data_IF_046521336496
#
_entry.id   IF_046521336496
#
_cell.length_a   1.000
_cell.length_b   1.000
_cell.length_c   1.000
_cell.angle_alpha   90.00
_cell.angle_beta   90.00
_cell.angle_gamma   90.00
#
_symmetry.space_group_name_H-M   'P 1'
#
loop_
_entity.id
_entity.type
_entity.pdbx_description
1 polymer ?
#
# COMPACT_ATOMS: atom_id res chain seq x y z
N UNK A 1 -21.40 -40.78 30.14
CA UNK A 1 -21.19 -39.86 30.49
C UNK A 1 -20.52 -39.14 30.29
N UNK A 2 -19.89 -38.07 29.93
CA UNK A 2 -18.50 -37.11 29.82
C UNK A 2 -19.09 -35.95 30.47
N UNK A 3 -18.04 -35.02 31.31
CA UNK A 3 -17.96 -34.16 31.92
C UNK A 3 -16.49 -33.30 31.79
N UNK A 4 -15.81 -32.78 30.60
CA UNK A 4 -14.96 -32.07 30.55
C UNK A 4 -14.82 -30.55 30.98
N UNK A 5 -14.51 -30.34 31.51
CA UNK A 5 -13.86 -29.21 32.57
C UNK A 5 -14.48 -27.72 31.88
N UNK A 6 -15.31 -26.90 32.29
CA UNK A 6 -15.47 -25.88 31.84
C UNK A 6 -14.22 -25.01 30.68
N UNK A 7 -14.57 -24.26 29.93
CA UNK A 7 -13.63 -23.47 29.49
C UNK A 7 -13.97 -21.02 29.53
N UNK A 8 -12.96 -21.06 30.21
CA UNK A 8 -14.02 -19.56 30.36
C UNK A 8 -13.94 -18.68 29.31
N UNK A 9 -14.90 -17.68 30.01
CA UNK A 9 -15.91 -16.80 28.83
C UNK A 9 -14.83 -15.42 28.42
N UNK A 10 -15.06 -15.35 27.06
CA UNK A 10 -14.58 -13.99 26.50
C UNK A 10 -13.29 -13.66 25.59
N UNK A 11 -12.88 -14.31 24.46
CA UNK A 11 -11.98 -14.26 23.75
C UNK A 11 -12.71 -13.81 22.21
N UNK A 12 -12.21 -12.24 22.33
CA UNK A 12 -12.79 -11.93 20.81
C UNK A 12 -12.35 -13.11 19.53
N UNK A 13 -13.36 -13.65 18.59
CA UNK A 13 -12.87 -13.66 17.33
C UNK A 13 -12.64 -12.60 16.57
N UNK A 14 -10.67 -12.51 16.73
CA UNK A 14 -10.25 -11.77 15.39
C UNK A 14 -8.91 -11.57 15.49
N UNK A 15 -8.13 -12.78 14.94
CA UNK A 15 -6.73 -12.30 15.10
C UNK A 15 -6.51 -12.00 13.67
N UNK A 16 -6.63 -10.54 13.55
CA UNK A 16 -5.59 -9.88 12.55
C UNK A 16 -4.34 -9.59 13.26
N UNK A 17 -3.02 -9.71 12.94
CA UNK A 17 -2.10 -9.16 13.21
C UNK A 17 -2.05 -7.73 13.00
N UNK A 18 -1.84 -6.95 14.41
CA UNK A 18 -1.09 -5.65 14.83
C UNK A 18 0.02 -5.86 13.81
N UNK A 19 0.15 -5.60 12.78
CA UNK A 19 1.57 -4.99 11.92
C UNK A 19 2.04 -4.10 12.41
N UNK A 20 3.44 -3.79 12.86
CA UNK A 20 3.97 -2.58 13.27
C UNK A 20 4.23 -1.42 12.36
N UNK A 21 3.10 -0.72 11.87
CA UNK A 21 3.29 0.16 10.78
C UNK A 21 3.82 0.99 11.26
N UNK A 22 4.60 0.88 12.22
CA UNK A 22 5.94 2.35 12.96
C UNK A 22 7.46 1.33 12.70
N UNK A 23 7.78 1.15 11.65
CA UNK A 23 9.15 0.72 11.51
C UNK A 23 9.99 2.23 11.63
N UNK A 24 11.06 2.51 12.25
CA UNK A 24 12.10 3.30 12.52
C UNK A 24 11.56 4.43 11.45
N UNK A 25 11.25 5.83 12.36
CA UNK A 25 10.79 6.95 11.16
C UNK A 25 12.38 7.26 10.24
N UNK A 26 13.46 6.96 10.39
CA UNK A 26 15.20 7.07 9.95
C UNK A 26 14.23 5.94 7.93
N UNK A 27 13.69 4.88 8.19
CA UNK A 27 13.67 3.83 7.83
C UNK A 27 12.57 4.79 6.51
N UNK A 28 11.52 5.41 6.82
CA UNK A 28 10.56 5.82 6.12
C UNK A 28 11.09 7.10 5.71
N UNK A 29 12.25 7.69 5.88
CA UNK A 29 12.40 9.20 5.25
C UNK A 29 13.58 8.76 3.69
N UNK A 30 14.46 7.62 3.90
CA UNK A 30 15.02 6.73 3.39
C UNK A 30 14.31 6.55 2.11
N UNK A 31 13.38 5.86 2.21
CA UNK A 31 12.00 4.95 1.45
C UNK A 31 11.41 5.89 0.80
N UNK A 32 10.56 7.50 1.13
CA UNK A 32 10.45 8.43 0.28
C UNK A 32 11.26 8.77 -0.82
N UNK A 33 12.75 9.00 -0.26
CA UNK A 33 13.27 9.82 -0.74
C UNK A 33 13.77 8.83 -2.01
N UNK A 34 13.83 7.55 -1.48
CA UNK A 34 14.16 6.22 -3.32
C UNK A 34 12.73 6.26 -3.70
N UNK A 35 11.39 6.45 -3.43
CA UNK A 35 10.33 6.41 -3.97
C UNK A 35 10.40 7.70 -5.20
N UNK A 36 10.26 8.75 -4.53
CA UNK A 36 10.43 9.91 -5.53
C UNK A 36 11.76 9.78 -6.65
N UNK A 37 12.93 9.57 -5.91
CA UNK A 37 14.35 9.40 -6.95
C UNK A 37 13.61 8.21 -8.18
N UNK A 38 13.09 7.30 -7.88
CA UNK A 38 13.11 6.38 -9.06
C UNK A 38 11.57 6.93 -9.64
N UNK A 39 10.53 7.65 -8.52
CA UNK A 39 9.21 7.62 -9.71
C UNK A 39 9.89 8.95 -10.66
N UNK A 40 10.65 9.91 -9.97
CA UNK A 40 11.24 10.77 -11.35
C UNK A 40 11.99 10.56 -12.04
N UNK A 41 12.76 9.81 -11.93
CA UNK A 41 13.82 8.98 -12.82
C UNK A 41 12.94 7.96 -13.84
N UNK A 42 12.11 7.42 -13.75
CA UNK A 42 10.50 7.34 -14.98
C UNK A 42 10.13 7.67 -15.54
N UNK A 43 9.44 9.51 -14.85
CA UNK A 43 8.83 10.32 -15.40
C UNK A 43 10.13 10.95 -16.15
N UNK A 44 10.96 11.21 -15.96
CA UNK A 44 11.92 12.03 -16.62
C UNK A 44 12.65 11.75 -17.28
N UNK A 45 13.49 10.56 -17.53
CA UNK A 45 14.63 9.81 -18.61
C UNK A 45 14.63 9.87 -20.04
N UNK A 46 13.24 11.11 -20.17
CA UNK A 46 13.88 11.22 -21.71
C UNK A 46 13.63 10.48 -23.09
N UNK A 47 12.92 9.37 -23.01
CA UNK A 47 12.63 8.25 -23.45
C UNK A 47 12.99 7.16 -23.82
N UNK A 48 13.99 6.75 -22.21
CA UNK A 48 14.36 5.09 -22.05
C UNK A 48 13.64 4.19 -22.14
N UNK A 49 11.88 4.89 -22.13
CA UNK A 49 11.10 3.48 -21.96
C UNK A 49 9.75 3.80 -22.86
N UNK A 50 9.69 3.02 -23.49
CA UNK A 50 8.45 3.37 -24.92
C UNK A 50 7.56 3.61 -24.29
N UNK A 51 7.33 3.30 -22.71
CA UNK A 51 5.86 3.82 -21.98
C UNK A 51 5.84 2.92 -20.49
N UNK A 52 5.38 3.87 -19.76
CA UNK A 52 5.11 3.71 -17.89
C UNK A 52 4.03 3.74 -17.87
N UNK A 53 3.75 3.34 -16.50
CA UNK A 53 2.55 3.66 -15.81
C UNK A 53 2.54 3.80 -14.74
N UNK A 54 1.81 4.95 -13.69
CA UNK A 54 2.38 5.80 -12.86
C UNK A 54 1.22 5.34 -11.36
N UNK A 55 1.75 4.38 -11.00
CA UNK A 55 1.39 3.65 -10.01
C UNK A 55 1.03 4.66 -8.82
N UNK A 56 1.80 5.46 -8.63
CA UNK A 56 2.34 6.00 -7.47
C UNK A 56 0.90 7.12 -7.76
N UNK A 57 0.67 7.77 -8.45
CA UNK A 57 -0.21 8.73 -8.72
C UNK A 57 -1.50 8.05 -8.48
N UNK A 58 -1.99 6.85 -9.33
CA UNK A 58 -3.13 6.39 -9.29
C UNK A 58 -3.61 6.17 -7.77
N UNK A 59 -2.65 5.85 -6.61
CA UNK A 59 -2.74 5.53 -5.41
C UNK A 59 -2.87 7.13 -4.28
N UNK A 60 -2.09 7.91 -4.32
CA UNK A 60 -1.64 8.85 -3.97
C UNK A 60 -2.67 9.55 -3.03
N UNK A 61 -2.34 10.19 -2.17
CA UNK A 61 -3.43 11.20 -1.31
C UNK A 61 -3.08 12.60 -1.84
N UNK A 62 -3.87 12.89 -2.42
CA UNK A 62 -3.47 14.30 -2.61
C UNK A 62 -3.46 15.22 -2.01
N UNK A 63 -3.85 15.51 -0.43
CA UNK A 63 -3.50 16.00 0.30
C UNK A 63 -2.48 15.92 1.55
N UNK A 64 -1.79 14.74 0.53
CA UNK A 64 -0.54 14.13 1.91
C UNK A 64 0.18 13.48 0.73
N UNK A 65 1.20 13.89 -0.25
CA UNK A 65 2.06 12.82 -1.52
C UNK A 65 3.15 11.62 -1.00
N UNK A 66 2.90 12.04 0.42
CA UNK A 66 3.88 11.01 1.35
C UNK A 66 3.15 9.88 1.28
N UNK A 67 1.63 9.90 1.86
CA UNK A 67 0.99 8.77 2.10
C UNK A 67 -0.08 8.21 0.95
N UNK A 68 -0.73 6.80 1.07
CA UNK A 68 -1.56 6.26 0.18
C UNK A 68 -3.31 6.92 0.76
N UNK A 69 -3.97 7.46 -0.46
CA UNK A 69 -5.43 7.26 -0.06
C UNK A 69 -5.84 6.63 0.98
N UNK A 70 -6.49 6.33 1.88
CA UNK A 70 -6.93 5.84 2.76
C UNK A 70 -7.78 4.64 2.87
N UNK A 71 -8.60 5.07 1.27
CA UNK A 71 -9.66 4.12 0.61
C UNK A 71 -8.76 2.92 -0.12
N UNK A 72 -7.11 3.19 0.10
CA UNK A 72 -6.62 1.71 -0.85
C UNK A 72 -5.62 1.18 -0.14
N UNK A 73 -5.87 1.68 1.25
CA UNK A 73 -4.75 0.96 1.78
C UNK A 73 -5.16 -0.15 3.01
N UNK A 74 -4.56 -0.68 3.35
CA UNK A 74 -4.59 -2.32 3.72
C UNK A 74 -4.87 -2.14 5.14
N UNK A 75 -3.95 -1.20 5.91
CA UNK A 75 -3.84 -0.69 7.46
C UNK A 75 -2.38 -0.77 7.61
N UNK A 76 -1.43 -1.15 6.86
CA UNK A 76 -0.03 -0.69 6.87
C UNK A 76 0.57 0.39 6.33
N UNK A 77 0.56 0.54 5.83
CA UNK A 77 0.40 2.56 4.68
C UNK A 77 1.91 1.67 3.86
N UNK A 78 2.10 0.38 3.47
CA UNK A 78 2.65 0.12 2.15
C UNK A 78 1.43 -0.52 1.08
N UNK A 79 1.24 -1.65 1.44
CA UNK A 79 0.19 -2.41 0.61
C UNK A 79 -1.07 -1.97 0.43
N UNK A 80 -1.34 -1.50 -0.54
CA UNK A 80 -2.95 -1.27 -1.23
C UNK A 80 -3.50 -2.77 -0.52
N UNK A 81 -4.97 -1.96 -0.48
CA UNK A 81 -6.38 -3.59 -0.42
C UNK A 81 -6.34 -3.39 -1.76
N UNK A 82 -7.51 -4.54 -1.82
CA UNK A 82 -8.56 -4.46 -3.25
C UNK A 82 -9.02 -3.43 -4.06
N UNK A 83 -9.35 -2.29 -3.70
CA UNK A 83 -9.61 -1.04 -4.38
C UNK A 83 -8.15 -0.46 -4.92
N UNK A 84 -7.47 -0.40 -3.97
CA UNK A 84 -6.04 0.33 -4.30
C UNK A 84 -5.47 -0.61 -5.54
N UNK A 85 -5.40 -1.93 -5.68
CA UNK A 85 -4.94 -2.90 -6.79
C UNK A 85 -6.30 -2.77 -8.21
N UNK A 86 -7.38 -2.30 -7.61
CA UNK A 86 -8.28 -2.61 -9.05
C UNK A 86 -8.28 -0.74 -9.36
N UNK A 87 -7.53 0.04 -8.40
CA UNK A 87 -7.56 1.76 -8.96
C UNK A 87 -5.79 1.42 -9.85
N UNK A 88 -4.52 0.86 -9.47
CA UNK A 88 -3.90 0.64 -10.08
C UNK A 88 -3.63 -0.17 -11.36
N UNK A 89 -4.78 -1.13 -11.55
CA UNK A 89 -5.06 -1.82 -12.69
C UNK A 89 -5.72 -0.83 -13.94
N UNK A 90 -6.88 0.25 -13.40
CA UNK A 90 -7.57 1.65 -13.94
C UNK A 90 -6.65 2.44 -15.02
N UNK A 91 -5.47 2.30 -14.03
CA UNK A 91 -4.71 3.29 -14.60
C UNK A 91 -4.00 2.97 -15.77
N UNK A 92 -4.14 1.22 -15.90
CA UNK A 92 -3.24 0.83 -17.57
C UNK A 92 -4.03 1.08 -18.72
N UNK A 93 -3.42 2.05 -19.16
CA UNK A 93 -4.06 2.37 -20.91
C UNK A 93 -3.66 0.87 -21.62
N UNK A 94 -5.45 0.18 -21.93
CA UNK A 94 -4.80 -1.00 -22.78
C UNK A 94 -4.65 -0.73 -24.14
N UNK A 95 -5.44 0.75 -24.34
CA UNK A 95 -5.64 1.02 -26.08
C UNK A 95 -3.72 1.10 -26.21
N UNK A 96 -2.78 1.62 -25.60
CA UNK A 96 -1.67 2.09 -25.94
C UNK A 96 -0.88 0.32 -25.95
N UNK A 97 -0.88 -0.59 -25.72
CA UNK A 97 -0.23 -1.67 -25.56
C UNK A 97 -0.80 -2.62 -26.93
#
# INVERSE_FOLDING_TARGET
>A
MRNTAPAPPGAPRGRGHPHPGRGLRLHHLARAAARDQINAFTRDNGGAFDAWVDFDAAVRNPADPEAMLPQYDCGDHLHPNGAGYQAMADAIGLDRL
#
